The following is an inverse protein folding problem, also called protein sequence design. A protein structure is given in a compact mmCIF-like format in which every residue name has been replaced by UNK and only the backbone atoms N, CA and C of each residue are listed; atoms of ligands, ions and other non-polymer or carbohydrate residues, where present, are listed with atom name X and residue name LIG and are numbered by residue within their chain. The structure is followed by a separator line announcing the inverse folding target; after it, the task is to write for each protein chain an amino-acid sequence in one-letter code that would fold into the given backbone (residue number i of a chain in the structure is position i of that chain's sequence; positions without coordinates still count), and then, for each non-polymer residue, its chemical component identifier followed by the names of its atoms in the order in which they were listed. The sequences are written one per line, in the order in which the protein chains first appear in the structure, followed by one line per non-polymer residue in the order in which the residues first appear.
data_IF_787140190709
#
_entry.id   IF_787140190709
#
_cell.length_a   1.000
_cell.length_b   1.000
_cell.length_c   1.000
_cell.angle_alpha   90.00
_cell.angle_beta   90.00
_cell.angle_gamma   90.00
#
_symmetry.space_group_name_H-M   'P 1'
#
loop_
_entity.id
_entity.type
_entity.pdbx_description
1 polymer ?
#
# COMPACT_ATOMS: atom_id res chain seq x y z
N UNK A 1 41.16 53.30 42.95
CA UNK A 1 40.75 53.98 42.02
C UNK A 1 39.01 53.10 41.34
N UNK A 2 38.34 53.90 41.66
CA UNK A 2 36.73 52.48 41.77
C UNK A 2 36.48 52.48 40.16
N UNK A 3 35.88 51.49 39.70
CA UNK A 3 35.48 50.41 38.70
C UNK A 3 34.52 51.23 37.62
N UNK A 4 34.31 50.65 36.48
CA UNK A 4 33.37 51.65 36.13
C UNK A 4 32.28 50.41 35.78
N UNK A 5 31.21 51.30 36.01
CA UNK A 5 29.76 50.51 36.00
C UNK A 5 29.38 50.57 34.87
N UNK A 6 29.99 49.24 33.91
CA UNK A 6 28.60 48.82 32.87
C UNK A 6 27.46 48.13 33.49
N UNK A 7 26.42 48.91 33.82
CA UNK A 7 25.03 48.05 33.71
C UNK A 7 24.74 47.73 32.36
N UNK A 8 24.47 46.76 32.23
CA UNK A 8 23.94 46.14 30.63
C UNK A 8 22.45 46.74 30.80
N UNK A 9 21.93 47.14 29.70
CA UNK A 9 20.49 47.99 30.21
C UNK A 9 19.79 46.68 29.62
N UNK A 10 18.64 46.60 30.14
CA UNK A 10 17.28 46.47 30.15
C UNK A 10 16.84 45.87 28.48
N UNK A 11 16.83 47.55 28.00
CA UNK A 11 16.60 47.90 26.76
C UNK A 11 17.75 46.76 25.84
N UNK A 12 19.07 46.77 25.99
CA UNK A 12 19.92 46.05 25.21
C UNK A 12 19.73 44.26 25.01
N UNK A 13 19.11 44.31 26.24
CA UNK A 13 19.08 42.32 26.78
C UNK A 13 17.67 42.36 25.88
N UNK A 14 16.73 42.99 25.96
CA UNK A 14 15.54 42.83 25.60
C UNK A 14 15.53 42.91 24.25
N UNK A 15 16.40 43.74 23.56
CA UNK A 15 16.60 43.91 21.47
C UNK A 15 17.75 43.07 21.93
N UNK A 16 18.36 42.58 22.08
CA UNK A 16 19.10 41.36 21.81
C UNK A 16 18.59 39.75 21.81
N UNK A 17 17.73 39.85 23.39
CA UNK A 17 16.83 39.01 23.30
C UNK A 17 15.70 38.53 22.07
N UNK A 18 15.20 39.73 21.53
CA UNK A 18 13.86 39.94 20.27
C UNK A 18 15.26 39.21 18.91
N UNK A 19 16.21 40.29 18.74
CA UNK A 19 17.39 40.08 17.70
C UNK A 19 17.61 38.31 17.44
N UNK A 20 18.00 38.01 18.63
CA UNK A 20 17.80 36.10 18.80
C UNK A 20 17.20 35.37 18.00
N UNK A 21 15.74 35.69 18.68
CA UNK A 21 14.79 35.15 18.38
C UNK A 21 14.13 35.33 17.04
N UNK A 22 13.88 36.12 16.25
CA UNK A 22 13.80 37.14 14.90
C UNK A 22 14.75 36.12 13.98
N UNK A 23 16.15 36.26 14.76
CA UNK A 23 17.52 35.54 13.53
C UNK A 23 17.13 34.19 13.46
N UNK A 24 16.66 33.16 14.39
CA UNK A 24 16.08 32.10 14.19
C UNK A 24 14.93 31.09 13.58
N UNK A 25 13.87 32.49 13.80
CA UNK A 25 12.61 32.49 13.17
C UNK A 25 13.13 32.73 11.69
N UNK A 26 14.04 33.82 10.82
CA UNK A 26 13.92 33.89 9.81
C UNK A 26 15.02 33.00 8.95
N UNK A 27 15.91 31.92 9.85
CA UNK A 27 16.89 31.23 9.14
C UNK A 27 15.52 30.06 8.22
N UNK A 28 16.58 30.05 6.96
CA UNK A 28 15.44 28.66 6.36
C UNK A 28 15.56 27.08 6.87
N UNK A 29 16.60 27.33 7.43
CA UNK A 29 16.60 25.86 8.37
C UNK A 29 15.84 25.18 9.37
N UNK A 30 15.19 26.65 9.81
CA UNK A 30 14.48 26.57 11.19
C UNK A 30 13.09 26.38 10.79
N UNK A 31 11.90 26.49 10.08
CA UNK A 31 10.77 26.62 9.48
C UNK A 31 10.67 24.79 8.78
N UNK A 32 11.41 23.84 8.77
CA UNK A 32 11.30 22.90 7.71
C UNK A 32 11.94 21.88 8.77
N UNK A 33 11.32 20.95 9.47
CA UNK A 33 11.83 19.46 9.64
C UNK A 33 11.81 19.29 8.36
N UNK A 34 12.71 18.68 7.38
CA UNK A 34 12.86 18.04 6.52
C UNK A 34 12.19 16.63 6.63
N UNK A 35 10.74 16.49 7.13
CA UNK A 35 9.91 15.41 6.74
C UNK A 35 9.64 14.83 5.33
N UNK A 36 11.51 14.85 4.66
CA UNK A 36 11.50 14.57 3.35
C UNK A 36 11.49 12.93 3.87
N UNK A 37 10.33 12.50 3.26
CA UNK A 37 10.69 10.65 3.86
C UNK A 37 11.76 10.33 2.81
N UNK A 38 12.64 9.65 3.67
CA UNK A 38 14.13 9.39 3.40
C UNK A 38 13.40 8.03 3.10
N UNK A 39 13.23 7.33 1.51
CA UNK A 39 13.40 6.35 1.00
C UNK A 39 14.47 5.43 1.16
N UNK A 40 14.41 4.55 1.76
CA UNK A 40 15.47 3.49 2.19
C UNK A 40 15.91 2.84 0.78
N UNK A 41 17.61 3.19 0.50
CA UNK A 41 18.32 2.78 -0.38
C UNK A 41 18.02 1.54 -0.47
N UNK A 42 17.67 0.82 -1.61
CA UNK A 42 17.37 -0.73 -1.92
C UNK A 42 17.89 -1.35 -3.13
N UNK A 43 18.80 -2.26 -3.08
CA UNK A 43 19.94 -3.11 -3.66
C UNK A 43 19.01 -4.57 -3.58
N UNK A 44 18.79 -4.82 -5.33
CA UNK A 44 18.48 -5.61 -5.52
C UNK A 44 19.48 -6.46 -7.27
N UNK A 45 20.02 -7.77 -6.61
CA UNK A 45 20.77 -8.60 -7.71
C UNK A 45 19.76 -9.83 -8.21
N UNK A 46 19.56 -9.73 -9.38
CA UNK A 46 18.55 -11.04 -10.05
C UNK A 46 20.03 -12.15 -10.50
N UNK A 47 20.20 -13.24 -10.37
CA UNK A 47 20.85 -14.17 -10.98
C UNK A 47 20.31 -14.85 -11.54
N UNK A 48 20.61 -14.56 -13.21
CA UNK A 48 19.41 -15.15 -13.79
C UNK A 48 20.22 -16.96 -14.53
N UNK A 49 21.13 -16.82 -13.95
CA UNK A 49 22.21 -18.27 -13.90
C UNK A 49 21.99 -19.17 -13.11
N UNK A 50 21.23 -19.05 -11.72
CA UNK A 50 21.07 -19.64 -10.69
C UNK A 50 19.55 -20.35 -10.04
N UNK A 51 19.17 -21.12 -11.23
CA UNK A 51 17.80 -21.66 -11.10
C UNK A 51 17.76 -22.16 -9.47
N UNK A 52 16.52 -21.57 -8.79
CA UNK A 52 16.27 -22.04 -7.18
C UNK A 52 15.25 -23.45 -7.60
N UNK A 53 14.43 -23.56 -8.73
CA UNK A 53 13.38 -24.00 -8.70
C UNK A 53 12.03 -23.48 -9.84
N UNK A 54 11.30 -24.39 -10.30
CA UNK A 54 9.82 -24.14 -11.00
C UNK A 54 9.14 -23.68 -9.98
N UNK A 55 8.45 -22.51 -10.66
CA UNK A 55 7.37 -21.87 -9.46
C UNK A 55 5.90 -22.79 -10.35
N UNK A 56 5.66 -23.12 -8.94
CA UNK A 56 4.07 -24.23 -9.68
C UNK A 56 2.80 -23.69 -9.90
N UNK A 57 2.39 -23.90 -11.17
CA UNK A 57 1.06 -23.04 -11.59
C UNK A 57 -0.12 -23.01 -10.20
N UNK A 58 0.30 -24.06 -9.75
CA UNK A 58 -0.96 -24.11 -8.53
C UNK A 58 -0.96 -23.16 -7.85
N UNK A 59 0.25 -21.83 -7.42
CA UNK A 59 -0.21 -21.31 -6.96
C UNK A 59 -0.58 -20.14 -6.87
N UNK A 60 -1.23 -19.72 -8.52
CA UNK A 60 -2.20 -18.86 -9.05
C UNK A 60 -3.41 -19.63 -8.83
N UNK A 61 -4.08 -20.86 -7.87
CA UNK A 61 -4.99 -21.05 -8.26
C UNK A 61 -5.98 -20.47 -7.01
N UNK A 62 -7.31 -20.71 -7.30
CA UNK A 62 -8.51 -20.16 -7.21
C UNK A 62 -9.23 -21.32 -6.15
N UNK A 63 -10.51 -20.53 -5.63
CA UNK A 63 -11.17 -20.99 -4.73
C UNK A 63 -12.77 -19.93 -4.39
N UNK A 64 -13.88 -21.37 -4.56
CA UNK A 64 -14.62 -21.17 -4.57
C UNK A 64 -15.67 -22.11 -3.30
N UNK A 65 -16.27 -21.22 -2.54
CA UNK A 65 -17.18 -21.70 -1.60
C UNK A 65 -18.93 -21.24 -1.92
N UNK A 66 -19.38 -22.51 -1.74
CA UNK A 66 -21.15 -22.17 -1.38
C UNK A 66 -21.67 -21.02 -0.33
N UNK A 67 -20.82 -20.13 -0.34
CA UNK A 67 -21.17 -18.73 0.46
C UNK A 67 -21.76 -17.50 -0.04
N UNK A 68 -22.51 -16.98 0.64
CA UNK A 68 -23.39 -15.74 -0.15
C UNK A 68 -23.73 -15.98 -1.88
N UNK A 69 -23.55 -14.80 -1.95
CA UNK A 69 -23.67 -14.64 -3.76
C UNK A 69 -22.41 -15.34 -4.63
N UNK A 70 -21.72 -15.90 -4.12
CA UNK A 70 -20.44 -16.38 -4.49
C UNK A 70 -20.94 -17.28 -5.66
N UNK A 71 -21.79 -18.11 -5.50
CA UNK A 71 -22.31 -19.57 -6.33
C UNK A 71 -23.37 -19.29 -7.14
N UNK A 72 -24.58 -18.61 -6.61
CA UNK A 72 -25.80 -18.03 -6.87
C UNK A 72 -25.84 -17.04 -7.46
N UNK A 73 -25.94 -16.63 -8.59
CA UNK A 73 -25.44 -14.78 -8.68
C UNK A 73 -24.60 -14.88 -9.73
N UNK A 74 -23.37 -15.09 -8.47
CA UNK A 74 -22.22 -14.52 -9.15
C UNK A 74 -21.73 -15.72 -10.15
N UNK A 75 -21.84 -17.14 -9.92
CA UNK A 75 -21.55 -17.97 -11.19
C UNK A 75 -22.49 -18.87 -11.61
N UNK A 76 -23.10 -19.12 -11.04
CA UNK A 76 -24.39 -19.75 -11.82
C UNK A 76 -25.67 -18.58 -11.48
N UNK A 77 -26.39 -18.56 -12.94
CA UNK A 77 -27.37 -17.48 -12.97
C UNK A 77 -28.49 -18.94 -13.80
N UNK A 78 -28.13 -19.29 -14.29
CA UNK A 78 -29.33 -20.71 -14.96
C UNK A 78 -29.46 -20.84 -16.63
N UNK A 79 -29.66 -21.51 -17.03
CA UNK A 79 -29.54 -21.14 -18.39
C UNK A 79 -30.74 -21.08 -19.25
N UNK A 80 -31.81 -20.35 -18.47
CA UNK A 80 -33.07 -19.71 -19.24
C UNK A 80 -33.07 -18.34 -18.36
N UNK A 81 -31.53 -18.14 -17.33
CA UNK A 81 -31.72 -16.43 -17.59
C UNK A 81 -31.57 -15.69 -18.18
N UNK A 82 -31.62 -14.42 -18.28
CA UNK A 82 -31.95 -13.04 -19.04
C UNK A 82 -30.17 -12.48 -19.04
N UNK A 83 -29.40 -13.26 -18.25
CA UNK A 83 -28.03 -12.92 -17.58
C UNK A 83 -27.41 -13.73 -18.89
N UNK A 84 -26.49 -13.22 -20.07
CA UNK A 84 -25.64 -14.07 -21.07
C UNK A 84 -24.61 -15.27 -20.21
N UNK A 85 -25.45 -16.47 -20.76
CA UNK A 85 -24.36 -17.57 -20.22
C UNK A 85 -24.20 -18.82 -20.99
N UNK A 86 -23.29 -19.30 -20.29
CA UNK A 86 -22.64 -20.67 -21.03
C UNK A 86 -23.10 -22.01 -20.38
N UNK A 87 -24.22 -22.75 -20.53
CA UNK A 87 -24.74 -23.60 -19.65
C UNK A 87 -25.18 -23.09 -18.30
N UNK A 88 -25.63 -21.94 -18.07
CA UNK A 88 -26.17 -21.70 -16.80
C UNK A 88 -24.59 -20.72 -16.03
N UNK A 89 -23.93 -20.88 -16.62
CA UNK A 89 -22.97 -20.38 -16.30
C UNK A 89 -22.34 -18.74 -16.58
N UNK A 90 -22.06 -18.00 -16.01
CA UNK A 90 -22.56 -16.28 -15.93
C UNK A 90 -21.44 -15.85 -17.41
N UNK A 91 -21.28 -15.82 -18.54
CA UNK A 91 -20.41 -15.16 -19.84
C UNK A 91 -19.53 -14.68 -19.37
N UNK A 92 -19.59 -13.36 -18.94
CA UNK A 92 -18.47 -12.62 -18.67
C UNK A 92 -17.37 -13.22 -17.50
N UNK A 93 -18.17 -14.20 -16.60
CA UNK A 93 -17.29 -14.99 -15.71
C UNK A 93 -15.87 -15.93 -16.55
N UNK A 94 -16.90 -16.76 -17.74
CA UNK A 94 -15.97 -17.05 -18.63
C UNK A 94 -15.02 -16.80 -18.90
N UNK A 95 -15.53 -15.71 -19.72
CA UNK A 95 -14.47 -14.73 -20.82
C UNK A 95 -12.96 -14.82 -20.10
N UNK A 96 -13.33 -13.98 -18.86
CA UNK A 96 -12.39 -13.68 -17.49
C UNK A 96 -11.22 -14.77 -16.80
N UNK A 97 -12.00 -15.58 -16.89
CA UNK A 97 -11.33 -16.96 -16.37
C UNK A 97 -10.54 -17.07 -17.45
N UNK A 98 -11.15 -17.78 -18.75
CA UNK A 98 -10.09 -17.60 -20.21
C UNK A 98 -9.15 -17.06 -20.17
N UNK A 99 -9.17 -15.74 -19.98
CA UNK A 99 -7.82 -15.32 -20.32
C UNK A 99 -6.93 -14.97 -19.06
N UNK A 100 -7.45 -15.22 -17.60
CA UNK A 100 -6.78 -15.36 -16.33
C UNK A 100 -5.79 -17.39 -16.36
N UNK A 101 -6.14 -18.11 -17.28
CA UNK A 101 -5.75 -18.87 -17.34
C UNK A 101 -5.84 -20.08 -15.62
N UNK A 102 -6.63 -19.99 -14.92
CA UNK A 102 -6.84 -20.89 -13.70
C UNK A 102 -6.28 -21.85 -13.65
N UNK A 103 -4.90 -22.53 -13.14
CA UNK A 103 -4.43 -23.52 -12.82
C UNK A 103 -5.23 -24.38 -12.35
N UNK A 104 -6.37 -24.50 -11.00
CA UNK A 104 -6.32 -25.04 -10.19
C UNK A 104 -7.88 -24.29 -9.64
N UNK A 105 -9.12 -24.71 -9.61
CA UNK A 105 -10.35 -23.97 -8.43
C UNK A 105 -10.61 -24.99 -7.98
N UNK A 106 -10.19 -24.72 -6.41
CA UNK A 106 -11.04 -25.63 -5.30
C UNK A 106 -12.56 -24.81 -4.93
N UNK A 107 -13.26 -26.66 -5.42
CA UNK A 107 -14.71 -26.32 -4.57
C UNK A 107 -15.23 -27.53 -3.93
N UNK A 108 -16.20 -27.66 -3.08
CA UNK A 108 -17.61 -26.56 -2.60
C UNK A 108 -17.04 -25.98 -1.40
N UNK A 109 -15.54 -26.19 -0.99
CA UNK A 109 -15.02 -25.03 -0.47
C UNK A 109 -14.98 -24.91 1.60
N UNK A 110 -14.34 -24.22 1.67
CA UNK A 110 -14.67 -24.37 3.54
C UNK A 110 -15.10 -25.29 3.99
N UNK A 111 -16.50 -24.24 4.82
CA UNK A 111 -17.01 -25.34 5.82
C UNK A 111 -18.15 -25.77 5.32
N UNK A 112 -18.35 -25.30 4.40
CA UNK A 112 -19.54 -25.72 3.40
C UNK A 112 -18.84 -27.18 2.88
N UNK A 113 -17.91 -27.73 2.80
CA UNK A 113 -17.30 -28.45 2.25
C UNK A 113 -17.58 -29.98 3.21
N UNK A 114 -17.40 -30.18 4.64
CA UNK A 114 -17.36 -30.80 5.67
C UNK A 114 -19.02 -31.45 5.50
#
# INVERSE_FOLDING_TARGET
MQSPKHGTNRRQFLGAAAAAGTAWLASPDALIPRLSAQSPESRIDVLLNEPVGTIAPEIYGHFVEHLGGVVYDGIWVGEGSTIPNVGGIRKALVDALRAVKPAVIRWPGGCFAD
#
